data_IF_170604405608
#
_entry.id   IF_170604405608
#
_cell.length_a   1.000
_cell.length_b   1.000
_cell.length_c   1.000
_cell.angle_alpha   90.00
_cell.angle_beta   90.00
_cell.angle_gamma   90.00
#
_symmetry.space_group_name_H-M   'P 1'
#
loop_
_entity.id
_entity.type
_entity.pdbx_description
1 polymer ?
#
# COMPACT_ATOMS: atom_id res chain seq x y z
N UNK A 1 10.99 22.72 22.55
CA UNK A 1 10.72 21.51 22.42
C UNK A 1 10.21 20.70 21.30
N UNK A 2 11.17 20.08 20.57
CA UNK A 2 11.45 19.27 19.42
C UNK A 2 10.65 18.09 19.55
N UNK A 3 9.74 17.41 18.42
CA UNK A 3 9.06 16.27 18.46
C UNK A 3 9.92 15.72 16.94
N UNK A 4 9.86 14.74 17.07
CA UNK A 4 10.58 13.85 15.97
C UNK A 4 9.20 13.73 14.99
N UNK A 5 9.03 14.12 13.71
CA UNK A 5 7.95 14.06 13.30
C UNK A 5 7.24 12.92 12.96
N UNK A 6 6.25 12.16 13.19
CA UNK A 6 5.44 10.93 12.48
C UNK A 6 5.09 11.27 11.16
N UNK A 7 5.52 9.91 10.34
CA UNK A 7 5.13 9.98 8.98
C UNK A 7 4.56 8.48 8.96
N UNK A 8 3.69 8.44 8.45
CA UNK A 8 2.25 7.37 8.10
C UNK A 8 2.86 7.30 6.43
N UNK A 9 2.94 5.68 6.24
CA UNK A 9 3.42 5.11 4.60
C UNK A 9 2.55 3.99 4.37
N UNK A 10 1.42 4.00 3.73
CA UNK A 10 1.05 2.97 2.88
C UNK A 10 2.04 1.97 1.36
N UNK A 11 2.25 1.10 2.45
CA UNK A 11 3.13 0.44 0.99
C UNK A 11 1.79 -0.39 0.86
N UNK A 12 1.88 -0.42 -0.88
CA UNK A 12 1.34 -1.19 -1.96
C UNK A 12 2.34 -2.04 -2.62
N UNK A 13 1.86 -3.39 -2.73
CA UNK A 13 2.61 -4.46 -3.44
C UNK A 13 1.68 -5.00 -4.66
N UNK A 14 1.64 -4.77 -5.72
CA UNK A 14 0.75 -5.30 -6.34
C UNK A 14 1.36 -6.46 -7.12
N UNK A 15 -0.16 -7.44 -7.44
CA UNK A 15 0.37 -8.82 -7.63
C UNK A 15 -0.69 -8.80 -8.73
N UNK A 16 -0.70 -9.92 -9.80
CA UNK A 16 -2.23 -9.82 -10.43
C UNK A 16 -3.26 -10.43 -10.31
N UNK A 17 -3.32 -11.66 -8.94
CA UNK A 17 -4.21 -11.95 -8.30
C UNK A 17 -4.43 -10.93 -6.94
N UNK A 18 -3.46 -11.05 -6.39
CA UNK A 18 -3.48 -10.58 -4.92
C UNK A 18 -3.15 -9.25 -4.55
N UNK A 19 -3.13 -7.78 -4.32
CA UNK A 19 -2.57 -7.07 -3.88
C UNK A 19 -1.81 -6.72 -2.63
N UNK A 20 -0.73 -6.77 -1.88
CA UNK A 20 -0.63 -7.01 -0.72
C UNK A 20 -0.53 -5.26 -0.37
N UNK A 21 -0.81 -5.36 0.85
CA UNK A 21 -0.66 -3.30 1.43
C UNK A 21 0.03 -3.61 3.37
N UNK A 22 0.45 -2.52 3.81
CA UNK A 22 1.10 -2.37 5.01
C UNK A 22 0.72 -0.70 4.69
N UNK A 23 0.37 -0.60 6.33
CA UNK A 23 0.44 0.66 7.01
C UNK A 23 1.16 0.89 7.59
N UNK A 24 2.36 1.87 7.94
CA UNK A 24 3.11 1.87 9.11
C UNK A 24 3.43 3.10 9.41
N UNK A 25 3.87 2.99 10.33
CA UNK A 25 3.67 4.75 11.02
C UNK A 25 5.22 4.73 11.70
N UNK A 26 6.05 5.72 11.15
CA UNK A 26 7.60 5.90 11.06
C UNK A 26 7.43 7.08 12.28
N UNK A 27 8.27 6.89 13.55
CA UNK A 27 8.16 8.16 14.74
C UNK A 27 10.15 7.78 14.82
N UNK A 28 10.95 8.86 13.97
CA UNK A 28 12.48 8.57 14.33
C UNK A 28 13.07 7.30 13.79
N UNK A 29 13.67 6.56 14.76
CA UNK A 29 13.82 4.99 14.39
C UNK A 29 12.86 4.15 14.76
N UNK A 30 11.59 4.53 15.32
CA UNK A 30 10.54 3.57 15.47
C UNK A 30 9.74 3.26 14.30
N UNK A 31 9.33 2.05 14.23
CA UNK A 31 8.61 2.02 13.36
C UNK A 31 7.48 1.05 13.39
N UNK A 32 6.44 1.27 13.73
CA UNK A 32 5.03 0.78 14.28
C UNK A 32 4.26 0.11 12.96
N UNK A 33 3.79 -0.56 12.70
CA UNK A 33 2.41 -1.34 11.95
C UNK A 33 0.83 -1.29 12.40
N UNK A 34 0.83 -0.47 11.76
CA UNK A 34 -0.43 0.19 11.76
C UNK A 34 -1.63 -1.21 11.11
N UNK A 35 -1.55 -1.54 10.15
CA UNK A 35 -2.70 -2.15 9.31
C UNK A 35 -1.57 -3.35 8.04
N UNK A 36 -2.05 -4.78 8.47
CA UNK A 36 -1.30 -5.10 6.54
C UNK A 36 -2.79 -6.15 6.30
N UNK A 37 -2.63 -6.83 5.13
CA UNK A 37 -3.45 -7.64 4.67
C UNK A 37 -3.68 -7.84 3.21
N UNK A 38 -4.35 -7.63 2.51
CA UNK A 38 -4.12 -8.33 0.93
C UNK A 38 -5.43 -8.02 0.41
N UNK A 39 -5.46 -7.77 -0.47
CA UNK A 39 -6.87 -7.39 -1.66
C UNK A 39 -6.92 -8.55 -2.47
N UNK A 40 -8.12 -9.23 -2.36
CA UNK A 40 -7.79 -10.52 -3.17
C UNK A 40 -8.33 -10.38 -4.83
N UNK A 41 -7.81 -10.34 -5.66
CA UNK A 41 -8.43 -9.97 -6.82
C UNK A 41 -8.66 -11.53 -7.83
N UNK A 42 -9.02 -12.44 -7.16
CA UNK A 42 -8.88 -13.98 -8.15
C UNK A 42 -10.48 -13.93 -8.77
N UNK A 43 -11.28 -13.30 -7.89
CA UNK A 43 -12.69 -13.19 -8.43
C UNK A 43 -13.17 -12.50 -9.75
N UNK A 44 -11.65 -11.39 -9.79
CA UNK A 44 -11.82 -10.15 -10.32
C UNK A 44 -12.18 -10.73 -12.11
N UNK A 45 -12.82 -10.88 -12.81
CA UNK A 45 -12.88 -11.66 -14.44
C UNK A 45 -12.02 -10.45 -15.18
N UNK A 46 -12.37 -8.99 -15.39
CA UNK A 46 -11.51 -8.21 -16.17
C UNK A 46 -10.67 -7.34 -15.69
N UNK A 47 -9.97 -7.05 -15.89
CA UNK A 47 -9.13 -5.35 -15.70
C UNK A 47 -9.99 -4.57 -14.73
N UNK A 48 -11.11 -4.34 -15.62
CA UNK A 48 -12.25 -3.12 -15.19
C UNK A 48 -12.48 -3.60 -13.79
N UNK A 49 -12.60 -4.72 -13.70
CA UNK A 49 -13.58 -5.14 -12.29
C UNK A 49 -11.88 -5.11 -11.35
N UNK A 50 -10.69 -5.52 -11.62
CA UNK A 50 -10.03 -5.40 -10.60
C UNK A 50 -9.25 -4.15 -10.19
N UNK A 51 -9.50 -3.18 -11.22
CA UNK A 51 -9.30 -1.57 -10.88
C UNK A 51 -10.13 -1.18 -10.08
N UNK A 52 -11.28 -1.39 -10.71
CA UNK A 52 -12.23 -0.46 -9.41
C UNK A 52 -12.32 -1.13 -7.87
N UNK A 53 -11.87 -2.40 -7.92
CA UNK A 53 -11.74 -2.92 -6.49
C UNK A 53 -11.03 -2.66 -5.95
N UNK A 54 -9.32 -2.34 -6.60
CA UNK A 54 -7.97 -1.56 -5.75
C UNK A 54 -8.80 -0.28 -6.04
N UNK A 55 -9.21 0.18 -6.49
CA UNK A 55 -9.53 1.93 -6.26
C UNK A 55 -10.06 1.81 -4.84
N UNK A 56 -11.49 1.24 -5.09
CA UNK A 56 -11.86 1.18 -3.74
C UNK A 56 -11.23 1.26 -2.27
N UNK A 57 -10.21 -0.05 -2.60
CA UNK A 57 -10.17 -0.61 -1.27
C UNK A 57 -8.89 0.81 -0.59
N UNK A 58 -7.45 0.67 -1.90
CA UNK A 58 -7.05 2.08 -1.73
C UNK A 58 -7.65 3.39 -0.74
N UNK A 59 -8.69 3.62 -1.63
CA UNK A 59 -9.26 4.65 -0.95
C UNK A 59 -10.11 4.74 0.20
N UNK A 60 -10.51 3.46 1.16
CA UNK A 60 -10.92 2.66 1.97
C UNK A 60 -8.98 3.33 2.87
N UNK A 61 -8.33 2.60 2.65
CA UNK A 61 -6.91 3.00 3.46
C UNK A 61 -6.49 4.41 3.07
N UNK A 62 -6.89 4.39 2.62
CA UNK A 62 -6.26 6.09 3.01
C UNK A 62 -7.43 7.14 3.17
N UNK A 63 -8.31 6.89 3.43
CA UNK A 63 -8.85 7.93 4.53
C UNK A 63 -8.84 6.75 6.07
N UNK A 64 -8.95 6.05 5.89
CA UNK A 64 -8.52 5.11 7.70
C UNK A 64 -7.02 5.88 8.23
N UNK A 65 -6.43 5.88 7.13
CA UNK A 65 -4.70 5.94 8.06
C UNK A 65 -4.75 7.42 7.60
N UNK A 66 -5.02 8.31 6.66
CA UNK A 66 -4.00 9.33 5.98
C UNK A 66 -2.83 9.41 6.19
N UNK A 67 -2.09 8.65 4.59
CA UNK A 67 -0.94 8.34 4.90
C UNK A 67 -0.33 9.48 4.21
N UNK A 68 1.04 9.95 4.70
CA UNK A 68 1.48 11.16 4.41
C UNK A 68 2.59 10.97 3.01
N UNK A 69 2.82 9.12 2.43
CA UNK A 69 3.52 8.51 1.62
C UNK A 69 2.77 7.70 1.03
N UNK A 70 3.03 7.64 -0.23
CA UNK A 70 2.87 5.93 -0.74
C UNK A 70 3.56 5.21 -1.30
N UNK A 71 4.11 4.18 -1.15
CA UNK A 71 4.75 3.16 -1.87
C UNK A 71 4.49 2.10 -2.08
N UNK A 72 5.00 1.72 -3.87
CA UNK A 72 4.44 1.09 -4.51
C UNK A 72 5.62 0.46 -5.01
N UNK A 73 6.04 -0.70 -4.60
CA UNK A 73 6.80 -1.52 -5.65
C UNK A 73 6.04 -2.10 -6.79
N UNK A 74 6.88 -1.79 -7.63
CA UNK A 74 6.93 -2.02 -9.13
C UNK A 74 7.91 -3.59 -9.33
N UNK A 75 7.20 -4.54 -9.53
CA UNK A 75 7.34 -5.96 -9.81
C UNK A 75 8.62 -6.04 -10.90
N UNK A 76 8.54 -5.07 -11.86
CA UNK A 76 9.86 -5.37 -13.00
C UNK A 76 10.47 -4.79 -12.69
N UNK A 77 10.63 -3.58 -11.96
CA UNK A 77 11.86 -2.50 -11.40
C UNK A 77 12.86 -3.36 -11.70
N UNK A 78 14.04 -3.59 -11.73
CA UNK A 78 14.78 -3.86 -10.98
C UNK A 78 15.55 -4.91 -12.19
N UNK A 79 14.60 -5.64 -12.67
CA UNK A 79 14.27 -7.06 -13.19
C UNK A 79 14.78 -6.84 -14.56
N UNK A 80 14.64 -6.28 -15.18
CA UNK A 80 14.62 -5.76 -16.68
C UNK A 80 15.40 -4.24 -17.09
N UNK A 81 15.98 -4.14 -16.26
CA UNK A 81 16.86 -2.98 -16.17
C UNK A 81 17.73 -3.35 -17.55
N UNK A 82 17.82 -4.73 -17.07
CA UNK A 82 18.36 -4.96 -18.01
C UNK A 82 18.80 -4.90 -19.32
#
# INVERSE_FOLDING_TARGET
MTQTPEKVILGIDPGTSVLGYAAVRMCGKKCEMLAMGVIDLRKCKDVYLKLGRILERVASLMEAFHPNEIAVEAPFCGKNVQ
#
